data_IF_192185190143
#
_entry.id   IF_192185190143
#
_cell.length_a   1.000
_cell.length_b   1.000
_cell.length_c   1.000
_cell.angle_alpha   90.00
_cell.angle_beta   90.00
_cell.angle_gamma   90.00
#
_symmetry.space_group_name_H-M   'P 1'
#
loop_
_entity.id
_entity.type
_entity.pdbx_description
1 polymer ?
#
# COMPACT_ATOMS: atom_id res chain seq x y z
N UNK A 1 -1.10 6.85 6.90
CA UNK A 1 -0.14 8.17 6.87
C UNK A 1 -0.05 9.05 5.88
N UNK A 2 -0.18 10.55 6.03
CA UNK A 2 0.43 11.44 5.20
C UNK A 2 1.80 11.66 4.38
N UNK A 3 2.20 11.38 3.44
CA UNK A 3 3.60 11.33 2.76
C UNK A 3 3.59 12.00 1.15
N UNK A 4 4.71 12.22 0.91
CA UNK A 4 4.94 12.41 -0.65
C UNK A 4 6.03 10.87 -0.96
N UNK A 5 5.47 10.75 -2.38
CA UNK A 5 5.82 9.27 -3.03
C UNK A 5 6.75 9.75 -4.11
N UNK A 6 8.18 10.26 -3.49
CA UNK A 6 8.91 10.80 -5.08
C UNK A 6 9.13 9.47 -5.45
N UNK A 7 9.35 8.30 -5.07
CA UNK A 7 9.50 7.11 -5.51
C UNK A 7 8.45 6.54 -6.76
N UNK A 8 7.21 7.03 -6.30
CA UNK A 8 6.37 6.67 -7.29
C UNK A 8 5.42 7.78 -8.55
N UNK A 9 5.96 9.10 -7.82
CA UNK A 9 5.14 10.75 -8.66
C UNK A 9 4.13 10.89 -7.60
N UNK A 10 3.89 12.37 -8.00
CA UNK A 10 3.22 13.45 -6.94
C UNK A 10 1.56 13.21 -7.02
N UNK A 11 1.52 12.52 -8.51
CA UNK A 11 -0.31 11.49 -8.35
C UNK A 11 -0.22 10.40 -7.11
N UNK A 12 0.98 10.18 -6.76
CA UNK A 12 0.63 8.73 -5.57
C UNK A 12 0.93 9.54 -3.76
N UNK A 13 1.25 11.11 -3.92
CA UNK A 13 1.74 11.57 -2.55
C UNK A 13 0.21 11.92 -2.11
N UNK A 14 0.33 11.79 -0.98
CA UNK A 14 -0.79 11.86 0.18
C UNK A 14 -1.43 10.74 1.27
N UNK A 15 -2.68 10.12 1.55
CA UNK A 15 -2.51 9.65 2.53
C UNK A 15 -1.98 7.99 1.32
N UNK A 16 -1.23 7.09 2.85
CA UNK A 16 -0.67 5.54 2.56
C UNK A 16 -1.08 5.00 3.69
N UNK A 17 -1.64 3.95 3.57
CA UNK A 17 -2.05 2.65 4.40
C UNK A 17 -0.77 1.97 4.88
N UNK A 18 -0.50 2.22 6.05
CA UNK A 18 0.43 1.10 6.65
C UNK A 18 -0.20 0.63 7.88
N UNK A 19 -0.24 -0.55 8.10
CA UNK A 19 -0.40 -1.77 8.89
C UNK A 19 0.18 -2.73 9.70
N UNK A 20 0.56 -2.21 10.93
CA UNK A 20 1.85 -3.25 11.85
C UNK A 20 1.00 -4.63 12.32
N UNK A 21 -0.49 -4.44 12.15
CA UNK A 21 -1.13 -6.16 12.53
C UNK A 21 -0.02 -6.91 12.02
N UNK A 22 0.17 -8.52 12.41
CA UNK A 22 1.41 -9.25 11.61
C UNK A 22 -0.10 -10.24 11.03
N UNK A 23 0.13 -9.85 9.78
CA UNK A 23 -1.11 -10.32 9.30
C UNK A 23 0.11 -11.64 7.85
N UNK A 24 0.47 -10.79 7.30
CA UNK A 24 1.41 -11.29 5.99
C UNK A 24 2.79 -11.23 6.02
N UNK A 25 3.77 -11.71 5.37
CA UNK A 25 5.63 -11.33 5.46
C UNK A 25 5.42 -10.51 4.06
N UNK A 26 6.31 -9.37 4.34
CA UNK A 26 6.12 -8.49 3.24
C UNK A 26 8.51 -8.90 2.98
N UNK A 27 8.74 -9.42 2.41
CA UNK A 27 10.31 -9.57 2.28
C UNK A 27 10.67 -10.17 3.42
N UNK A 28 9.36 -11.21 4.16
CA UNK A 28 9.84 -12.46 5.12
C UNK A 28 10.16 -11.67 6.53
N UNK A 29 9.43 -10.57 6.16
CA UNK A 29 9.38 -9.37 7.55
C UNK A 29 7.73 -9.35 7.89
N UNK A 30 7.18 -9.04 9.06
CA UNK A 30 5.90 -9.01 9.67
C UNK A 30 5.85 -7.29 9.46
N UNK A 31 5.60 -6.51 7.89
CA UNK A 31 4.97 -5.28 7.77
C UNK A 31 4.59 -5.08 6.84
N UNK A 32 3.67 -4.59 6.74
CA UNK A 32 2.87 -3.74 5.51
C UNK A 32 2.83 -2.00 5.12
N UNK A 33 2.96 -2.12 3.92
CA UNK A 33 3.12 -0.99 3.71
C UNK A 33 4.57 0.46 3.29
N UNK A 34 4.39 1.46 3.04
CA UNK A 34 3.47 2.27 3.07
C UNK A 34 3.10 2.00 1.67
N UNK A 35 1.28 1.85 1.38
CA UNK A 35 0.84 1.98 0.13
C UNK A 35 0.09 2.97 -0.08
N UNK A 36 -0.19 3.38 -1.73
CA UNK A 36 -1.01 4.78 -1.89
C UNK A 36 -2.26 4.26 -1.68
N UNK A 37 -2.93 5.02 -1.15
CA UNK A 37 -4.55 4.82 -1.31
C UNK A 37 -4.96 5.74 -2.74
N UNK A 38 -4.05 6.01 -3.22
CA UNK A 38 -4.87 6.43 -4.84
C UNK A 38 -4.58 4.73 -5.73
N UNK A 39 -3.39 4.63 -5.63
CA UNK A 39 -2.92 3.20 -6.33
C UNK A 39 -4.02 1.79 -5.63
N UNK A 40 -4.25 1.86 -4.94
CA UNK A 40 -5.25 0.82 -4.36
C UNK A 40 -6.50 1.38 -4.50
N UNK A 41 -7.30 2.72 -4.66
CA UNK A 41 -8.82 2.93 -5.42
C UNK A 41 -8.39 2.60 -7.00
N UNK A 42 -7.01 3.09 -7.70
CA UNK A 42 -7.33 2.92 -8.97
C UNK A 42 -6.85 1.49 -9.48
N UNK A 43 -6.87 0.47 -8.47
CA UNK A 43 -6.47 -0.89 -8.73
C UNK A 43 -5.05 -0.91 -9.09
N UNK A 44 -4.01 -0.32 -8.74
CA UNK A 44 -2.67 -0.74 -9.25
C UNK A 44 -1.70 -1.43 -8.62
N UNK A 45 -2.11 -2.11 -8.23
CA UNK A 45 -1.42 -3.37 -7.09
C UNK A 45 -0.05 -3.92 -7.61
N UNK A 46 0.42 -3.52 -8.29
CA UNK A 46 1.92 -3.23 -8.79
C UNK A 46 2.55 -2.28 -8.76
N UNK A 47 1.78 -1.98 -7.16
CA UNK A 47 2.89 -0.51 -7.10
C UNK A 47 3.72 -0.50 -5.54
N UNK A 48 4.65 -0.31 -5.39
CA UNK A 48 5.33 -0.57 -4.38
C UNK A 48 4.66 0.40 -2.78
N UNK A 49 4.60 0.18 -2.19
CA UNK A 49 4.97 -0.97 -0.98
C UNK A 49 3.38 -1.79 -0.95
N UNK A 50 3.34 -3.27 -1.19
CA UNK A 50 2.42 -3.80 -0.71
C UNK A 50 0.27 -3.97 -1.40
N UNK A 51 0.92 -2.22 -2.17
CA UNK A 51 -0.69 -2.58 -2.46
C UNK A 51 -1.38 -3.65 -3.09
N UNK A 52 -1.37 -4.76 -3.67
CA UNK A 52 -1.68 -5.71 -4.09
C UNK A 52 -2.99 -6.36 -2.52
N UNK A 53 -2.14 -6.44 -1.62
CA UNK A 53 -2.53 -7.08 -0.17
C UNK A 53 -3.35 -5.94 0.22
N UNK A 54 -3.04 -4.76 0.65
CA UNK A 54 -4.27 -3.47 0.62
C UNK A 54 -5.23 -3.80 0.08
N UNK A 55 -5.04 -4.08 -1.39
CA UNK A 55 -6.08 -3.84 -2.01
C UNK A 55 -7.14 -5.49 -1.61
N UNK A 56 -6.52 -6.56 -1.74
CA UNK A 56 -7.45 -7.34 -0.95
C UNK A 56 -7.98 -7.83 0.14
N UNK A 57 -7.51 -6.82 1.16
CA UNK A 57 -8.08 -6.40 2.56
C UNK A 57 -9.35 -5.83 2.27
N UNK A 58 -9.96 -4.76 1.05
CA UNK A 58 -11.29 -3.75 1.08
C UNK A 58 -12.10 -4.40 -0.22
N UNK A 59 -11.43 -5.57 -0.83
CA UNK A 59 -11.96 -6.09 -2.16
C UNK A 59 -11.94 -7.28 -2.77
N UNK A 60 -11.60 -8.12 -1.66
CA UNK A 60 -11.57 -9.56 -1.71
C UNK A 60 -13.43 -9.86 -1.63
N UNK A 61 -13.48 -11.06 -2.43
CA UNK A 61 -14.84 -11.86 -2.28
C UNK A 61 -14.82 -12.79 -1.66
#
# INVERSE_FOLDING_TARGET
>A
VWLDRPDLGAEYSGWQAIDSTPQETSEDVFRCGPASLRAVRDGEVQRPYDAAYVFAQVNAD
#
